data_IF_036750994311
#
_entry.id   IF_036750994311
#
_cell.length_a   1.000
_cell.length_b   1.000
_cell.length_c   1.000
_cell.angle_alpha   90.00
_cell.angle_beta   90.00
_cell.angle_gamma   90.00
#
_symmetry.space_group_name_H-M   'P 1'
#
loop_
_entity.id
_entity.type
_entity.pdbx_description
1 polymer ?
#
# COMPACT_ATOMS: atom_id res chain seq x y z
N UNK A 1 15.74 -9.25 -7.40
CA UNK A 1 15.49 -8.68 -5.91
C UNK A 1 14.12 -9.06 -5.45
N UNK A 2 13.72 -9.29 -4.80
CA UNK A 2 12.53 -10.97 -4.57
C UNK A 2 11.17 -9.63 -3.83
N UNK A 3 10.10 -10.38 -3.91
CA UNK A 3 8.35 -9.12 -4.14
C UNK A 3 7.95 -9.84 -3.84
N UNK A 4 8.57 -11.10 -2.88
CA UNK A 4 7.33 -11.92 -2.13
C UNK A 4 6.49 -11.13 -0.90
N UNK A 5 7.09 -10.05 -0.81
CA UNK A 5 6.73 -8.89 0.87
C UNK A 5 5.50 -7.49 -0.09
N UNK A 6 5.43 -8.03 -1.18
CA UNK A 6 4.36 -6.85 -2.04
C UNK A 6 3.01 -7.75 -2.43
N UNK A 7 2.11 -7.27 -2.25
CA UNK A 7 0.74 -7.67 -2.66
C UNK A 7 0.46 -8.09 -4.08
N UNK A 8 0.69 -8.92 -5.10
CA UNK A 8 0.58 -9.04 -6.22
C UNK A 8 -0.63 -8.47 -6.71
N UNK A 9 -0.68 -7.52 -7.42
CA UNK A 9 -1.77 -6.22 -8.48
C UNK A 9 -1.88 -8.14 -9.48
N UNK A 10 -3.14 -8.18 -9.78
CA UNK A 10 -4.00 -9.22 -10.37
C UNK A 10 -4.66 -8.22 -11.54
N UNK A 11 -5.23 -7.13 -11.63
CA UNK A 11 -5.91 -6.35 -12.69
C UNK A 11 -6.68 -5.48 -12.29
N UNK A 12 -7.46 -4.93 -12.89
CA UNK A 12 -7.95 -3.96 -12.40
C UNK A 12 -9.93 -3.83 -12.93
N UNK A 13 -10.94 -3.25 -12.42
CA UNK A 13 -11.86 -3.38 -13.41
C UNK A 13 -11.92 -1.51 -13.54
N UNK A 14 -12.27 -0.99 -15.04
CA UNK A 14 -11.85 0.32 -15.00
C UNK A 14 -13.33 0.64 -15.44
N UNK A 15 -14.91 -0.01 -15.70
CA UNK A 15 -16.05 0.30 -15.87
C UNK A 15 -16.69 1.76 -15.38
N UNK A 16 -17.06 3.15 -15.69
CA UNK A 16 -17.56 3.87 -15.04
C UNK A 16 -18.27 3.61 -13.88
N UNK A 17 -18.53 4.29 -12.39
CA UNK A 17 -18.69 3.74 -11.01
C UNK A 17 -18.57 2.49 -10.61
N UNK A 18 -17.69 1.86 -11.58
CA UNK A 18 -17.33 0.52 -10.77
C UNK A 18 -16.02 0.15 -10.51
N UNK A 19 -14.92 1.44 -10.22
CA UNK A 19 -13.47 1.82 -10.30
C UNK A 19 -12.96 0.39 -9.11
N UNK A 20 -12.09 -0.23 -9.66
CA UNK A 20 -11.97 -1.53 -8.33
C UNK A 20 -10.42 -2.19 -8.84
N UNK A 21 -9.46 -2.15 -7.90
CA UNK A 21 -8.28 -2.96 -7.75
C UNK A 21 -8.24 -4.00 -7.38
N UNK A 22 -7.84 -5.11 -8.03
CA UNK A 22 -7.84 -6.87 -7.85
C UNK A 22 -6.51 -6.97 -7.59
N UNK A 23 -6.30 -7.88 -6.08
CA UNK A 23 -5.16 -8.35 -5.73
C UNK A 23 -5.15 -9.70 -5.45
N UNK A 24 -4.00 -10.31 -5.23
CA UNK A 24 -3.76 -11.53 -4.82
C UNK A 24 -4.45 -11.48 -3.16
N UNK A 25 -5.42 -12.91 -3.00
CA UNK A 25 -5.89 -12.96 -2.33
C UNK A 25 -5.14 -13.45 -0.84
N UNK A 26 -5.27 -12.54 0.77
CA UNK A 26 -4.95 -13.06 1.84
C UNK A 26 -5.62 -13.40 2.80
N UNK A 27 -5.98 -14.80 3.02
CA UNK A 27 -7.31 -15.39 3.56
C UNK A 27 -6.78 -14.83 5.28
N UNK A 28 -5.90 -14.47 5.84
CA UNK A 28 -5.84 -14.23 6.98
C UNK A 28 -6.15 -12.71 7.36
N UNK A 29 -6.58 -11.81 6.22
CA UNK A 29 -7.26 -10.46 6.16
C UNK A 29 -5.72 -9.84 6.17
N UNK A 30 -6.19 -8.64 6.63
CA UNK A 30 -5.06 -7.59 6.92
C UNK A 30 -4.36 -7.79 8.47
N UNK A 31 -3.14 -7.29 8.47
CA UNK A 31 -2.33 -7.33 10.01
C UNK A 31 -3.18 -6.98 11.30
N UNK A 32 -4.46 -5.96 10.74
CA UNK A 32 -5.13 -5.13 11.45
C UNK A 32 -6.08 -6.13 12.24
N UNK A 33 -6.46 -7.40 11.14
CA UNK A 33 -7.25 -8.22 11.40
C UNK A 33 -6.63 -9.37 12.24
N UNK A 34 -5.82 -9.61 12.19
CA UNK A 34 -4.67 -10.51 12.68
C UNK A 34 -4.19 -10.15 14.08
N UNK A 35 -3.73 -8.91 14.04
CA UNK A 35 -3.97 -8.52 15.44
C UNK A 35 -4.87 -8.42 16.50
N UNK A 36 -6.00 -8.34 15.89
CA UNK A 36 -7.65 -8.36 16.84
C UNK A 36 -7.93 -9.46 16.90
N UNK A 37 -7.92 -10.78 16.41
CA UNK A 37 -7.53 -11.89 16.58
C UNK A 37 -7.13 -12.63 17.76
N UNK A 38 -8.52 -12.84 18.93
CA UNK A 38 -8.07 -13.70 19.78
C UNK A 38 -7.54 -15.05 20.08
N UNK A 39 -7.77 -15.35 18.34
CA UNK A 39 -7.59 -16.86 18.41
C UNK A 39 -5.97 -17.21 17.96
N UNK A 40 -5.81 -16.36 17.53
CA UNK A 40 -4.03 -15.69 17.11
C UNK A 40 -3.33 -15.93 18.30
N UNK A 41 -2.27 -17.48 18.41
CA UNK A 41 -1.04 -16.76 19.53
C UNK A 41 -0.23 -16.13 19.04
N UNK A 42 0.07 -14.74 19.37
CA UNK A 42 0.97 -13.97 18.95
C UNK A 42 2.18 -13.94 19.60
N UNK A 43 3.36 -14.56 19.86
CA UNK A 43 4.12 -14.97 20.41
C UNK A 43 5.09 -13.68 20.00
N UNK A 44 6.30 -13.82 20.45
CA UNK A 44 7.56 -12.51 20.25
C UNK A 44 8.06 -12.95 18.69
N UNK A 45 8.34 -14.16 18.60
CA UNK A 45 9.09 -14.83 17.37
C UNK A 45 7.98 -14.79 16.44
N UNK A 46 6.81 -14.86 16.24
CA UNK A 46 5.92 -14.95 15.31
C UNK A 46 5.75 -12.87 15.05
N UNK A 47 5.72 -12.36 16.20
CA UNK A 47 5.87 -10.46 15.63
C UNK A 47 6.77 -10.51 15.06
N UNK A 48 7.96 -11.18 15.48
CA UNK A 48 9.50 -11.05 14.77
C UNK A 48 9.24 -10.93 13.20
N UNK A 49 9.08 -11.91 12.55
CA UNK A 49 8.42 -12.67 11.37
C UNK A 49 8.33 -11.28 10.64
N UNK A 50 6.28 -11.29 11.00
CA UNK A 50 5.65 -10.26 10.69
C UNK A 50 6.46 -9.06 10.66
N UNK A 51 7.15 -8.36 11.56
CA UNK A 51 7.92 -7.09 11.68
C UNK A 51 9.48 -7.02 10.25
N UNK A 52 9.82 -8.40 10.12
CA UNK A 52 11.06 -8.89 9.44
C UNK A 52 10.25 -8.73 7.70
N UNK A 53 9.14 -9.39 7.45
CA UNK A 53 8.45 -9.30 6.18
C UNK A 53 7.85 -8.05 5.41
N UNK A 54 7.43 -6.77 6.91
CA UNK A 54 7.59 -5.61 6.89
C UNK A 54 8.55 -4.80 6.05
N UNK A 55 9.60 -5.04 6.98
CA UNK A 55 10.76 -4.05 6.53
C UNK A 55 11.18 -4.65 5.13
N UNK A 56 11.51 -5.63 4.61
CA UNK A 56 11.85 -6.61 3.47
C UNK A 56 10.66 -5.68 2.15
N UNK A 57 9.62 -5.74 2.64
CA UNK A 57 8.52 -5.05 1.53
C UNK A 57 8.66 -3.41 1.36
N UNK A 58 9.12 -3.07 2.79
CA UNK A 58 9.55 -1.24 2.68
C UNK A 58 10.66 -1.57 1.94
N UNK A 59 11.82 -2.35 2.07
CA UNK A 59 13.23 -1.51 1.49
C UNK A 59 13.16 -2.13 -0.24
N UNK A 60 12.04 -2.97 -0.97
CA UNK A 60 11.93 -3.21 -1.83
C UNK A 60 10.87 -1.84 -2.42
N UNK A 61 10.19 -1.11 -2.05
CA UNK A 61 9.86 -0.39 -2.22
C UNK A 61 10.05 0.55 -2.79
N UNK A 62 10.95 0.81 -1.66
CA UNK A 62 11.74 2.66 -1.27
C UNK A 62 12.82 2.18 -2.65
N UNK A 63 13.41 1.18 -2.90
CA UNK A 63 14.62 1.05 -4.26
C UNK A 63 13.39 0.77 -5.26
N UNK A 64 12.49 0.39 -5.49
CA UNK A 64 11.65 0.49 -7.29
C UNK A 64 10.42 1.56 -7.34
N UNK A 65 10.18 1.92 -6.12
CA UNK A 65 8.81 2.49 -6.47
C UNK A 65 8.25 3.95 -5.70
N UNK A 66 9.52 4.15 -4.96
CA UNK A 66 9.45 5.24 -3.65
C UNK A 66 8.62 4.85 -2.45
N UNK A 67 8.56 5.99 -2.01
CA UNK A 67 8.05 5.89 -0.65
C UNK A 67 6.43 5.40 -0.58
N UNK A 68 6.44 4.66 0.28
CA UNK A 68 4.48 4.33 0.55
C UNK A 68 3.56 5.33 0.77
N UNK A 69 4.26 6.15 1.62
CA UNK A 69 3.11 7.05 1.82
C UNK A 69 1.96 6.76 2.60
N UNK A 70 1.10 5.42 3.33
CA UNK A 70 0.01 5.54 3.79
C UNK A 70 0.09 4.06 4.95
N UNK A 71 1.64 3.39 5.19
CA UNK A 71 1.92 2.13 5.18
C UNK A 71 1.57 2.10 7.33
N UNK A 72 0.36 1.54 7.25
CA UNK A 72 -0.38 0.68 8.02
C UNK A 72 -0.76 -0.40 8.48
N UNK A 73 -1.15 -0.85 9.44
CA UNK A 73 -1.76 -2.24 9.61
C UNK A 73 -2.84 -2.82 9.02
N UNK A 74 -3.57 -1.85 8.55
CA UNK A 74 -4.65 -2.77 7.69
C UNK A 74 -4.11 -2.19 6.22
N UNK A 75 -3.13 -1.72 5.79
CA UNK A 75 -2.62 -2.16 4.14
C UNK A 75 -1.51 -2.96 4.29
N UNK A 76 -1.47 -3.56 5.21
CA UNK A 76 -0.20 -4.87 5.37
C UNK A 76 -1.20 -6.13 5.29
N UNK A 77 -1.61 -7.21 4.31
CA UNK A 77 -2.18 -8.26 3.97
C UNK A 77 -1.46 -9.48 4.66
N UNK A 78 -1.94 -10.36 5.06
CA UNK A 78 -1.71 -11.78 5.16
C UNK A 78 -2.00 -12.89 4.75
N UNK A 79 -1.05 -13.82 4.44
CA UNK A 79 -1.40 -14.76 3.50
C UNK A 79 -1.68 -16.04 4.40
N UNK A 80 -2.28 -17.13 3.84
CA UNK A 80 -2.96 -18.27 4.39
C UNK A 80 -1.45 -19.04 5.42
N UNK A 81 0.08 -18.77 4.88
CA UNK A 81 1.59 -18.94 5.28
C UNK A 81 1.68 -18.54 6.51
N UNK A 82 0.92 -17.23 6.80
CA UNK A 82 1.24 -15.93 7.50
C UNK A 82 3.00 -14.86 7.19
N UNK A 83 2.91 -14.98 6.07
CA UNK A 83 3.75 -14.37 5.49
C UNK A 83 2.74 -12.93 4.73
N UNK A 84 3.56 -11.87 5.06
CA UNK A 84 2.70 -10.01 5.18
C UNK A 84 3.55 -9.81 3.63
N UNK A 85 2.39 -9.15 3.34
CA UNK A 85 2.49 -8.44 1.84
C UNK A 85 2.40 -7.10 2.17
N UNK A 86 2.97 -5.72 1.42
CA UNK A 86 2.70 -4.72 1.82
C UNK A 86 1.59 -4.41 0.61
N UNK A 87 0.58 -3.82 0.54
CA UNK A 87 -0.55 -3.01 -0.63
C UNK A 87 -0.48 -1.85 -0.55
N UNK A 88 -1.35 -1.23 -1.61
CA UNK A 88 -1.90 0.28 -1.34
C UNK A 88 -0.77 1.57 -1.72
N UNK A 89 0.74 0.91 -1.98
CA UNK A 89 1.90 1.47 -2.54
C UNK A 89 1.39 2.23 -3.68
N UNK A 90 0.75 1.78 -4.69
CA UNK A 90 0.29 2.46 -6.59
C UNK A 90 -0.98 3.21 -6.32
N UNK A 91 -1.41 3.55 -5.01
CA UNK A 91 -2.59 5.03 -5.15
C UNK A 91 -2.48 6.11 -5.75
N UNK A 92 -1.27 6.98 -5.85
CA UNK A 92 -0.67 7.78 -6.00
C UNK A 92 -0.53 7.75 -7.71
N UNK A 93 -0.05 6.88 -8.37
CA UNK A 93 -0.13 6.83 -9.81
C UNK A 93 -2.24 6.89 -10.25
N UNK A 94 -2.61 6.04 -9.83
CA UNK A 94 -3.82 6.23 -10.15
C UNK A 94 -4.68 7.69 -9.78
N UNK A 95 -3.98 8.77 -9.25
CA UNK A 95 -4.86 9.80 -9.37
C UNK A 95 -4.01 10.65 -10.69
N UNK A 96 -5.06 10.67 -11.39
CA UNK A 96 -5.45 11.61 -12.51
C UNK A 96 -4.77 12.92 -12.48
N UNK A 97 -4.35 13.74 -13.31
CA UNK A 97 -4.27 15.05 -13.08
C UNK A 97 -4.95 15.56 -12.12
N UNK A 98 -4.11 16.76 -11.49
CA UNK A 98 -5.43 17.86 -10.23
C UNK A 98 -6.40 18.34 -11.43
N UNK A 99 -7.95 18.65 -10.88
CA UNK A 99 -8.58 18.90 -11.89
C UNK A 99 -8.30 20.59 -11.81
N UNK A 100 -8.45 20.98 -13.13
CA UNK A 100 -8.14 22.24 -13.75
C UNK A 100 -8.47 23.84 -12.38
N UNK A 101 -7.64 24.51 -12.00
CA UNK A 101 -8.33 25.21 -11.16
C UNK A 101 -9.36 26.05 -11.58
N UNK A 102 -10.37 26.09 -10.62
CA UNK A 102 -11.39 26.59 -10.86
C UNK A 102 -11.23 28.20 -11.42
N UNK A 103 -10.52 28.96 -10.77
CA UNK A 103 -10.10 30.16 -10.25
C UNK A 103 -8.32 30.45 -11.04
N UNK A 104 -8.12 31.39 -11.38
CA UNK A 104 -6.93 32.12 -12.06
C UNK A 104 -5.88 32.30 -11.13
N UNK A 105 -6.59 32.56 -9.40
CA UNK A 105 -5.73 33.03 -8.15
C UNK A 105 -4.97 31.53 -7.83
N UNK A 106 -5.47 30.54 -8.17
CA UNK A 106 -5.02 29.17 -7.49
C UNK A 106 -4.10 28.46 -8.07
N UNK A 107 -3.99 28.93 -9.87
CA UNK A 107 -2.60 28.79 -10.64
C UNK A 107 -1.30 28.88 -10.36
N UNK A 108 -1.18 30.64 -9.69
CA UNK A 108 0.28 30.92 -9.34
C UNK A 108 0.42 30.18 -8.02
N UNK A 109 -0.48 30.23 -7.06
CA UNK A 109 0.34 29.33 -5.96
C UNK A 109 0.39 27.63 -5.64
N UNK A 110 0.06 26.84 -7.00
CA UNK A 110 0.56 25.82 -7.16
C UNK A 110 1.74 25.73 -7.68
N UNK A 111 2.13 26.58 -8.82
CA UNK A 111 3.16 26.92 -9.72
C UNK A 111 4.37 27.29 -8.86
N UNK A 112 4.46 28.05 -7.77
CA UNK A 112 5.49 28.75 -7.06
C UNK A 112 5.55 27.55 -5.85
N UNK A 113 4.95 26.31 -5.68
CA UNK A 113 5.09 25.81 -4.65
C UNK A 113 6.38 24.38 -5.15
N UNK A 114 6.29 24.59 -6.72
CA UNK A 114 7.32 23.39 -7.34
C UNK A 114 8.42 23.55 -7.65
N UNK A 115 9.03 25.09 -7.63
CA UNK A 115 10.44 26.08 -7.52
C UNK A 115 11.49 25.77 -6.72
N UNK A 116 11.07 25.25 -5.95
CA UNK A 116 12.63 25.18 -4.98
C UNK A 116 12.97 23.60 -5.00
N UNK A 117 13.73 23.12 -5.76
CA UNK A 117 14.77 22.12 -5.70
C UNK A 117 15.69 22.42 -6.99
#
# INVERSE_FOLDING_TARGET
MNYDHICRFVGACIEPQHLCLVYEYCPKGSLKDVLEDKQIKLDWMFKFSLMQDICRGMIYLHHNLGPHGKLKSSNCMVDSRFSLKITDFDLHLLRGPPPPPKDSTTYYRSASAFKLQ
#
